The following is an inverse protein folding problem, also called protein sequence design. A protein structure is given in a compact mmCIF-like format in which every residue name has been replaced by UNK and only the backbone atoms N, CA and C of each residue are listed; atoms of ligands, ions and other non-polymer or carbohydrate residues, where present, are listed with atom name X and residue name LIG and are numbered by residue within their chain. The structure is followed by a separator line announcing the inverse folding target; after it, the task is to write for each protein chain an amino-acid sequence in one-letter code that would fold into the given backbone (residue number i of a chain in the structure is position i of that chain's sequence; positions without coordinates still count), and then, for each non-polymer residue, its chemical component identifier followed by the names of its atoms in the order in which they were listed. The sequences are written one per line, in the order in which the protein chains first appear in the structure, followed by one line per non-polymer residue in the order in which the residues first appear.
data_IF_690290031188
#
_entry.id   IF_690290031188
#
_cell.length_a   1.000
_cell.length_b   1.000
_cell.length_c   1.000
_cell.angle_alpha   90.00
_cell.angle_beta   90.00
_cell.angle_gamma   90.00
#
_symmetry.space_group_name_H-M   'P 1'
#
loop_
_entity.id
_entity.type
_entity.pdbx_description
1 polymer ?
#
# COMPACT_ATOMS: atom_id res chain seq x y z
N UNK A 1 -24.57 49.62 -4.64
CA UNK A 1 -24.98 48.01 -4.12
C UNK A 1 -24.50 46.74 -4.52
N UNK A 2 -22.80 47.01 -4.90
CA UNK A 2 -21.72 46.57 -5.41
C UNK A 2 -20.65 45.94 -5.01
N UNK A 3 -20.34 46.17 -3.65
CA UNK A 3 -19.11 45.81 -3.02
C UNK A 3 -19.57 44.73 -1.32
N UNK A 4 -20.56 44.47 -1.43
CA UNK A 4 -21.58 42.95 -0.78
C UNK A 4 -20.94 42.02 -1.37
N UNK A 5 -21.06 41.65 -2.66
CA UNK A 5 -21.23 40.61 -3.32
C UNK A 5 -19.54 39.86 -3.53
N UNK A 6 -18.73 40.90 -3.47
CA UNK A 6 -17.14 40.28 -3.42
C UNK A 6 -16.53 40.00 -2.24
N UNK A 7 -17.37 40.60 -1.03
CA UNK A 7 -16.74 39.99 0.31
C UNK A 7 -17.13 38.27 -0.05
N UNK A 8 -18.55 38.28 -0.38
CA UNK A 8 -19.26 36.46 -0.11
C UNK A 8 -18.30 35.52 -1.00
N UNK A 9 -17.55 35.98 -1.87
CA UNK A 9 -16.83 34.78 -2.58
C UNK A 9 -15.79 34.69 -2.36
N UNK A 10 -14.70 35.74 -1.26
CA UNK A 10 -13.21 35.17 -0.73
C UNK A 10 -13.90 34.33 0.42
N UNK A 11 -14.94 34.23 1.16
CA UNK A 11 -15.11 33.10 2.26
C UNK A 11 -15.27 31.79 1.16
N UNK A 12 -15.61 31.75 0.36
CA UNK A 12 -16.14 30.73 -0.45
C UNK A 12 -14.56 29.82 -0.70
N UNK A 13 -13.59 30.18 -0.62
CA UNK A 13 -12.23 29.77 -0.95
C UNK A 13 -11.87 28.81 0.12
N UNK A 14 -11.70 28.91 1.00
CA UNK A 14 -10.51 28.83 2.33
C UNK A 14 -11.23 27.41 2.64
N UNK A 15 -12.40 26.51 2.02
CA UNK A 15 -12.08 25.66 2.91
C UNK A 15 -12.13 24.57 1.96
N UNK A 16 -11.04 24.65 0.91
CA UNK A 16 -10.39 23.64 -0.03
C UNK A 16 -9.31 23.18 0.28
N UNK A 17 -9.34 22.63 2.19
CA UNK A 17 -8.18 21.99 2.59
C UNK A 17 -7.79 20.64 1.67
N UNK A 18 -6.82 20.65 1.07
CA UNK A 18 -6.75 18.90 0.51
C UNK A 18 -6.29 18.13 1.29
N UNK A 19 -7.05 17.46 1.95
CA UNK A 19 -6.43 16.52 2.53
C UNK A 19 -5.43 15.57 2.29
N UNK A 20 -4.25 15.48 2.96
CA UNK A 20 -3.22 14.67 2.32
C UNK A 20 -3.33 13.06 2.98
N UNK A 21 -3.28 11.87 2.64
CA UNK A 21 -3.10 10.92 3.62
C UNK A 21 -1.69 10.89 4.09
N UNK A 22 -2.21 10.13 5.34
CA UNK A 22 -0.86 10.03 6.47
C UNK A 22 -0.25 8.58 5.74
N UNK A 23 1.10 8.83 5.80
CA UNK A 23 1.88 8.26 5.21
C UNK A 23 3.27 7.64 5.61
N UNK A 24 3.29 6.87 6.89
CA UNK A 24 4.69 6.87 7.47
C UNK A 24 5.34 5.35 7.38
N UNK A 25 5.98 5.51 5.75
CA UNK A 25 6.25 3.66 5.47
C UNK A 25 7.21 3.35 6.32
N UNK A 26 7.89 3.82 7.49
CA UNK A 26 8.72 2.89 7.73
C UNK A 26 8.42 2.04 8.71
N UNK A 27 7.08 2.73 9.62
CA UNK A 27 6.88 1.78 10.36
C UNK A 27 6.05 0.34 9.96
N UNK A 28 6.28 0.37 8.66
CA UNK A 28 5.76 -1.25 7.97
C UNK A 28 7.05 -2.02 7.09
N UNK A 29 7.92 -1.17 7.19
CA UNK A 29 9.10 -1.85 6.41
C UNK A 29 9.27 -3.58 6.96
N UNK A 30 9.12 -3.71 8.20
CA UNK A 30 9.24 -5.16 8.85
C UNK A 30 8.01 -5.24 9.74
N UNK A 31 7.68 -6.69 9.91
CA UNK A 31 6.33 -6.76 10.87
C UNK A 31 5.57 -8.09 10.12
N UNK A 32 4.98 -8.22 10.86
CA UNK A 32 3.81 -9.54 10.44
C UNK A 32 2.28 -9.01 10.19
N UNK A 33 1.95 -9.00 8.69
CA UNK A 33 0.89 -8.43 8.19
C UNK A 33 -0.26 -9.92 7.68
N UNK A 34 -1.35 -9.51 7.75
CA UNK A 34 -2.93 -9.96 6.78
C UNK A 34 -2.74 -9.18 5.91
N UNK A 35 -3.07 -9.57 4.63
CA UNK A 35 -3.35 -8.85 3.00
C UNK A 35 -4.69 -9.50 2.94
N UNK A 36 -5.80 -8.05 2.88
CA UNK A 36 -6.92 -9.11 2.37
C UNK A 36 -7.18 -8.63 0.66
N UNK A 37 -8.01 -9.50 0.11
CA UNK A 37 -7.83 -9.39 -1.66
C UNK A 37 -8.78 -9.93 -1.62
N UNK A 38 -9.54 -10.29 -3.49
CA UNK A 38 -10.84 -10.15 -3.36
C UNK A 38 -10.64 -10.65 -4.52
N UNK A 39 -11.22 -12.34 -4.57
CA UNK A 39 -10.88 -13.35 -5.95
C UNK A 39 -12.46 -14.02 -6.19
N UNK A 40 -12.99 -13.50 -7.36
CA UNK A 40 -14.40 -13.73 -7.77
C UNK A 40 -15.47 -13.28 -6.89
N UNK A 41 -15.27 -12.64 -6.17
CA UNK A 41 -16.03 -11.70 -5.13
C UNK A 41 -16.20 -12.41 -3.46
N UNK A 42 -15.45 -13.30 -3.08
CA UNK A 42 -15.09 -13.97 -1.91
C UNK A 42 -14.12 -13.12 -1.36
N UNK A 43 -13.73 -12.79 0.09
CA UNK A 43 -12.77 -11.91 0.47
C UNK A 43 -11.36 -13.34 0.72
N UNK A 44 -10.55 -13.15 0.09
CA UNK A 44 -9.32 -13.88 0.43
C UNK A 44 -8.86 -12.83 1.48
N UNK A 45 -8.02 -13.95 2.56
CA UNK A 45 -6.86 -13.52 3.66
C UNK A 45 -5.66 -14.39 3.40
N UNK A 46 -4.63 -13.34 2.77
CA UNK A 46 -3.08 -14.05 3.05
C UNK A 46 -2.58 -13.46 4.20
N UNK A 47 -1.44 -14.59 5.17
CA UNK A 47 -0.75 -13.59 6.16
C UNK A 47 1.04 -13.87 5.36
N UNK A 48 1.58 -12.79 5.70
CA UNK A 48 2.75 -12.85 5.23
C UNK A 48 3.87 -12.13 6.72
N UNK A 49 5.20 -12.73 6.90
CA UNK A 49 6.04 -12.00 7.43
C UNK A 49 7.21 -10.99 6.44
N UNK A 50 7.38 -10.02 6.59
CA UNK A 50 8.29 -9.30 6.29
C UNK A 50 9.38 -9.04 7.25
N UNK A 51 10.69 -9.22 6.32
CA UNK A 51 11.96 -9.06 7.29
C UNK A 51 12.72 -7.56 6.55
N UNK A 52 13.70 -7.41 6.69
CA UNK A 52 15.03 -6.28 6.03
C UNK A 52 14.96 -6.83 5.09
N UNK A 53 15.13 -8.32 4.62
CA UNK A 53 15.66 -8.79 3.49
C UNK A 53 14.59 -9.98 2.49
N UNK A 54 13.54 -10.30 3.24
CA UNK A 54 12.99 -11.26 2.46
C UNK A 54 11.46 -11.03 3.21
N UNK A 55 10.40 -11.33 2.23
CA UNK A 55 8.71 -11.20 2.29
C UNK A 55 8.53 -12.93 2.40
N UNK A 56 7.94 -13.25 3.13
CA UNK A 56 7.80 -14.77 3.28
C UNK A 56 6.32 -15.00 3.56
N UNK A 57 5.41 -15.31 2.35
CA UNK A 57 3.98 -15.93 2.42
C UNK A 57 3.73 -17.12 2.96
N UNK A 58 2.62 -17.49 3.92
CA UNK A 58 2.03 -18.65 4.32
C UNK A 58 0.39 -18.65 3.79
N UNK A 59 0.19 -19.62 2.91
CA UNK A 59 -0.93 -20.08 2.61
C UNK A 59 -1.01 -21.60 2.34
N UNK A 60 -2.43 -22.41 3.08
CA UNK A 60 -2.80 -23.80 2.94
C UNK A 60 -1.46 -24.58 2.91
N UNK A 61 -0.44 -24.48 3.95
CA UNK A 61 0.70 -25.09 4.20
C UNK A 61 1.81 -25.10 2.84
N UNK A 62 1.75 -23.85 1.79
CA UNK A 62 2.85 -23.55 1.09
C UNK A 62 3.60 -22.26 1.71
N UNK A 63 4.74 -22.45 1.65
CA UNK A 63 5.33 -21.08 1.70
C UNK A 63 6.23 -20.69 0.43
N UNK A 64 6.03 -19.44 0.97
CA UNK A 64 6.54 -18.98 -0.52
C UNK A 64 7.61 -17.78 -0.06
N UNK A 65 8.51 -17.47 -0.69
CA UNK A 65 9.09 -16.67 -0.41
C UNK A 65 10.18 -15.75 -1.54
N UNK A 66 10.14 -14.42 -1.06
CA UNK A 66 10.79 -13.58 -1.69
C UNK A 66 11.75 -12.47 -1.43
N UNK A 67 12.46 -12.11 -2.14
CA UNK A 67 13.81 -11.16 -1.79
C UNK A 67 12.95 -9.66 -1.87
N UNK A 68 13.51 -8.64 -0.80
CA UNK A 68 12.84 -7.38 -0.92
C UNK A 68 13.82 -6.59 -1.29
N UNK A 69 14.03 -6.39 -2.20
CA UNK A 69 14.34 -4.56 -2.23
C UNK A 69 13.48 -3.12 -2.85
N UNK A 70 13.99 -2.46 -1.31
CA UNK A 70 13.36 -1.33 -1.36
C UNK A 70 14.04 -0.35 -2.12
N UNK A 71 12.99 0.57 -2.94
CA UNK A 71 13.77 1.95 -3.66
C UNK A 71 13.85 2.70 -2.77
N UNK A 72 12.31 2.89 -1.99
CA UNK A 72 12.28 4.29 -0.67
C UNK A 72 12.04 3.74 0.36
N UNK A 73 11.42 4.57 0.77
CA UNK A 73 10.65 4.40 2.22
C UNK A 73 9.48 3.59 1.91
N UNK A 74 8.68 3.92 0.75
CA UNK A 74 7.55 3.36 0.38
C UNK A 74 7.19 2.91 -0.87
N UNK A 75 8.27 2.36 -1.46
CA UNK A 75 8.27 1.53 -2.64
C UNK A 75 9.42 0.91 -2.76
N UNK A 76 8.60 -0.29 -3.35
CA UNK A 76 10.02 -1.87 -3.25
C UNK A 76 9.48 -2.45 -4.48
N UNK A 77 10.35 -3.52 -4.65
CA UNK A 77 10.22 -4.99 -5.77
C UNK A 77 10.49 -6.17 -4.55
N UNK A 78 9.48 -7.17 -5.21
CA UNK A 78 9.79 -8.56 -4.42
C UNK A 78 10.17 -9.06 -5.60
N UNK A 79 11.28 -10.10 -5.76
CA UNK A 79 11.61 -10.81 -6.47
C UNK A 79 11.50 -12.35 -5.91
N UNK A 80 10.35 -13.34 -6.29
CA UNK A 80 10.00 -14.39 -5.81
C UNK A 80 11.22 -15.55 -6.44
N UNK A 81 11.36 -16.22 -5.32
CA UNK A 81 12.82 -17.19 -5.30
C UNK A 81 12.66 -18.44 -6.67
N UNK A 82 11.41 -18.74 -7.06
CA UNK A 82 11.20 -19.41 -8.40
C UNK A 82 10.96 -19.20 -9.34
N UNK A 83 11.70 -17.64 -9.73
CA UNK A 83 11.57 -17.54 -11.28
C UNK A 83 10.51 -16.90 -11.85
N UNK A 84 9.09 -16.74 -10.99
CA UNK A 84 8.10 -16.02 -11.47
C UNK A 84 8.93 -14.57 -11.34
N UNK A 85 7.76 -13.37 -12.06
CA UNK A 85 8.09 -12.29 -12.54
C UNK A 85 8.21 -11.28 -11.26
N UNK A 86 8.86 -10.22 -11.16
CA UNK A 86 9.28 -9.44 -10.22
C UNK A 86 7.84 -8.76 -9.55
N UNK A 87 7.48 -8.20 -9.20
CA UNK A 87 6.23 -7.54 -8.73
C UNK A 87 6.61 -6.12 -7.46
N UNK A 88 6.16 -5.01 -8.40
CA UNK A 88 6.91 -3.92 -7.73
C UNK A 88 5.35 -3.50 -6.94
N UNK A 89 5.85 -2.71 -5.49
CA UNK A 89 4.66 -2.66 -4.53
C UNK A 89 4.73 -0.74 -4.12
N UNK A 90 4.01 -0.04 -4.15
CA UNK A 90 4.07 1.06 -3.42
C UNK A 90 2.81 1.21 -2.58
N UNK A 91 3.30 1.88 -1.51
CA UNK A 91 2.52 1.89 -0.13
C UNK A 91 1.83 3.30 -0.42
N UNK A 92 0.52 3.97 -0.70
CA UNK A 92 -0.17 4.59 -0.90
C UNK A 92 -0.49 5.37 0.04
N UNK A 93 -1.23 5.19 1.44
CA UNK A 93 -1.29 5.93 2.54
C UNK A 93 -1.13 4.43 3.65
N UNK A 94 -1.27 5.04 4.67
CA UNK A 94 -0.86 4.00 6.12
C UNK A 94 -2.11 4.93 7.45
N UNK A 95 -2.70 3.86 7.94
CA UNK A 95 -3.18 4.30 9.12
C UNK A 95 -2.19 3.84 10.46
N UNK A 96 -2.65 3.58 11.46
CA UNK A 96 -2.10 2.91 12.84
C UNK A 96 -1.45 1.85 12.51
N UNK A 97 -2.40 0.98 11.89
CA UNK A 97 -2.13 -0.65 12.38
C UNK A 97 -2.12 -1.20 10.79
N UNK A 98 -2.59 0.10 9.43
CA UNK A 98 -2.96 -0.94 8.48
C UNK A 98 -2.16 0.01 7.32
N UNK A 99 -1.90 -0.71 5.82
CA UNK A 99 -1.56 0.74 4.96
C UNK A 99 -1.99 0.26 3.57
N UNK A 100 -2.49 0.58 2.71
CA UNK A 100 -3.30 0.77 1.33
C UNK A 100 -1.68 0.89 0.67
N UNK A 101 -1.82 0.16 -0.38
CA UNK A 101 -1.02 -0.09 -1.51
C UNK A 101 -1.41 -0.35 -2.96
N UNK A 102 -0.11 -0.02 -3.92
CA UNK A 102 -0.65 -0.81 -5.15
C UNK A 102 0.32 -1.46 -5.42
N UNK A 103 0.13 -2.48 -6.41
CA UNK A 103 0.89 -3.43 -6.68
C UNK A 103 0.79 -3.93 -7.87
N UNK A 104 1.68 -4.45 -8.72
CA UNK A 104 2.22 -5.43 -10.34
C UNK A 104 3.42 -5.61 -10.64
N UNK A 105 3.16 -6.54 -11.59
CA UNK A 105 4.54 -6.72 -12.25
C UNK A 105 5.28 -5.92 -12.98
N UNK A 106 6.52 -5.63 -12.82
CA UNK A 106 7.75 -4.80 -13.14
C UNK A 106 7.29 -4.54 -15.01
N UNK A 107 7.41 -2.94 -15.41
CA UNK A 107 7.36 -2.75 -16.86
C UNK A 107 6.29 -3.24 -17.19
N UNK A 108 4.82 -3.49 -15.95
CA UNK A 108 3.28 -3.61 -16.47
C UNK A 108 2.81 -2.23 -16.09
N UNK A 109 1.49 -2.09 -16.86
CA UNK A 109 0.99 -0.95 -16.97
C UNK A 109 -0.04 -0.78 -15.81
N UNK A 110 -0.49 -2.59 -15.94
CA UNK A 110 -1.71 -2.56 -15.15
C UNK A 110 -1.16 -2.78 -13.68
N UNK A 111 -1.53 -2.29 -12.47
CA UNK A 111 -1.61 -2.29 -11.33
C UNK A 111 -3.03 -2.41 -10.66
N UNK A 112 -2.55 -3.17 -9.66
CA UNK A 112 -3.80 -3.47 -9.02
C UNK A 112 -3.49 -3.20 -7.08
N UNK A 113 -4.52 -2.75 -5.89
CA UNK A 113 -4.47 -1.97 -5.15
C UNK A 113 -5.18 -3.16 -4.15
N UNK A 114 -4.44 -3.17 -2.78
CA UNK A 114 -5.38 -3.51 -2.05
C UNK A 114 -4.81 -2.86 -0.50
N UNK A 115 -4.94 -3.89 0.38
CA UNK A 115 -4.83 -3.38 1.97
C UNK A 115 -3.79 -4.55 3.24
N UNK A 116 -2.64 -4.26 3.64
CA UNK A 116 -2.29 -4.78 4.68
C UNK A 116 -2.11 -4.37 6.12
N UNK A 117 -2.81 -5.43 6.88
CA UNK A 117 -2.97 -4.93 8.58
C UNK A 117 -1.70 -5.56 9.42
N UNK A 118 -1.54 -4.92 10.03
CA UNK A 118 0.40 -4.98 10.63
C UNK A 118 -0.91 -5.74 12.00
N UNK A 119 0.23 -7.50 12.32
CA UNK A 119 -0.77 -8.13 13.46
C UNK A 119 0.38 -8.09 14.53
N UNK A 120 1.44 -7.91 14.34
CA UNK A 120 3.00 -7.60 15.08
C UNK A 120 3.95 -6.97 14.86
#
# INVERSE_FOLDING_TARGET
MRIRFFLGLIIGITLVSCYQPERDCKLFKTGEFTFEYMVDGEKKNSTFTRTEKYSIERYENKVDTATVRWLSDCEFILNPSDNQTPIHYKILSTTKDAYLFEYGVVGKKQKSKGTATKTN
#
